data_IF_926307669908
#
_entry.id   IF_926307669908
#
_cell.length_a   1.000
_cell.length_b   1.000
_cell.length_c   1.000
_cell.angle_alpha   90.00
_cell.angle_beta   90.00
_cell.angle_gamma   90.00
#
_symmetry.space_group_name_H-M   'P 1'
#
loop_
_entity.id
_entity.type
_entity.pdbx_description
1 polymer ?
#
# COMPACT_ATOMS: atom_id res chain seq x y z
N UNK A 1 -0.31 -18.53 11.96
CA UNK A 1 -0.12 -18.59 10.49
C UNK A 1 -0.88 -19.80 10.16
N UNK A 2 -1.30 -19.63 8.86
CA UNK A 2 -2.46 -20.63 8.15
C UNK A 2 -1.79 -21.00 6.93
N UNK A 3 -1.61 -22.32 6.24
CA UNK A 3 -1.90 -22.62 4.60
C UNK A 3 -3.00 -22.57 4.13
N UNK A 4 -3.14 -21.70 3.11
CA UNK A 4 -4.57 -21.66 2.07
C UNK A 4 -4.08 -21.82 1.03
N UNK A 5 -5.25 -23.35 0.71
CA UNK A 5 -5.11 -23.96 -0.73
C UNK A 5 -5.67 -23.14 -2.19
N UNK A 6 -4.82 -23.09 -2.83
CA UNK A 6 -5.44 -22.65 -4.12
C UNK A 6 -7.11 -22.71 -4.29
N UNK A 7 -7.51 -21.69 -4.90
CA UNK A 7 -9.11 -21.98 -5.15
C UNK A 7 -9.62 -21.06 -6.29
N UNK A 8 -10.62 -21.57 -7.02
CA UNK A 8 -11.35 -20.54 -8.33
C UNK A 8 -10.75 -18.86 -8.63
N UNK A 9 -10.54 -18.54 -6.97
CA UNK A 9 -10.79 -17.02 -7.24
C UNK A 9 -9.13 -16.91 -6.63
N UNK A 10 -8.44 -18.12 -6.57
CA UNK A 10 -6.49 -17.48 -6.06
C UNK A 10 -6.24 -17.39 -7.40
N UNK A 11 -5.15 -15.48 -7.17
CA UNK A 11 -4.03 -15.72 -8.19
C UNK A 11 -3.21 -16.20 -8.49
N UNK A 12 -3.23 -16.68 -9.54
CA UNK A 12 -2.13 -17.94 -10.32
C UNK A 12 -2.40 -19.35 -10.15
N UNK A 13 -3.19 -19.31 -9.57
CA UNK A 13 -3.55 -21.22 -9.21
C UNK A 13 -3.03 -21.33 -8.11
N UNK A 14 -2.16 -20.78 -6.89
CA UNK A 14 -1.33 -20.80 -6.25
C UNK A 14 -1.63 -20.91 -4.97
N UNK A 15 -1.22 -21.78 -3.91
CA UNK A 15 -1.36 -21.33 -2.45
C UNK A 15 -0.52 -20.64 -1.57
N UNK A 16 -0.82 -19.94 -0.43
CA UNK A 16 -0.09 -19.49 0.21
C UNK A 16 -0.51 -19.32 1.70
N UNK A 17 0.86 -19.01 2.60
CA UNK A 17 0.54 -18.90 4.05
C UNK A 17 -0.06 -17.43 4.33
N UNK A 18 -1.32 -17.70 4.96
CA UNK A 18 -2.13 -16.13 5.76
C UNK A 18 -1.60 -16.15 6.95
N UNK A 19 -1.21 -15.36 7.29
CA UNK A 19 -0.44 -14.93 8.63
C UNK A 19 -1.76 -13.63 9.07
N UNK A 20 -2.30 -13.96 10.34
CA UNK A 20 -3.46 -12.87 11.02
C UNK A 20 -3.81 -12.47 12.28
N UNK A 21 -2.42 -13.18 13.37
CA UNK A 21 -1.70 -12.63 14.65
C UNK A 21 -1.38 -11.41 14.48
N UNK A 22 -1.02 -10.53 15.14
CA UNK A 22 0.16 -9.41 15.45
C UNK A 22 1.62 -9.42 15.54
N UNK A 23 1.78 -10.36 16.75
CA UNK A 23 3.45 -10.68 16.36
C UNK A 23 3.62 -11.22 15.33
N UNK A 24 2.98 -12.66 14.72
CA UNK A 24 3.72 -13.01 13.45
C UNK A 24 3.47 -11.88 12.22
N UNK A 25 2.48 -11.09 12.09
CA UNK A 25 2.49 -10.22 10.89
C UNK A 25 3.78 -8.95 11.40
N UNK A 26 3.89 -8.56 12.91
CA UNK A 26 5.28 -8.17 12.84
C UNK A 26 6.53 -8.64 12.66
N UNK A 27 6.23 -9.93 12.56
CA UNK A 27 7.67 -10.60 12.95
C UNK A 27 8.34 -10.68 10.89
N UNK A 28 7.39 -10.98 10.09
CA UNK A 28 7.22 -10.70 8.86
C UNK A 28 7.69 -9.49 8.27
N UNK A 29 7.35 -8.46 8.84
CA UNK A 29 7.34 -6.94 8.29
C UNK A 29 8.25 -6.53 8.43
N UNK A 30 8.88 -6.53 9.71
CA UNK A 30 10.56 -6.61 10.54
C UNK A 30 11.83 -7.27 9.56
N UNK A 31 11.72 -8.39 9.27
CA UNK A 31 12.50 -9.10 8.38
C UNK A 31 12.39 -9.25 6.81
N UNK A 32 13.18 -8.45 6.14
CA UNK A 32 12.58 -8.46 4.70
C UNK A 32 13.62 -8.53 4.26
N UNK A 33 14.54 -9.55 4.79
CA UNK A 33 15.92 -10.24 4.05
C UNK A 33 15.42 -11.63 4.02
N UNK A 34 14.05 -12.01 5.07
CA UNK A 34 13.70 -13.44 4.64
C UNK A 34 12.44 -13.08 3.64
N UNK A 35 11.74 -11.97 4.17
CA UNK A 35 10.25 -11.98 3.69
C UNK A 35 10.63 -10.63 2.65
N UNK A 36 10.97 -11.00 1.22
CA UNK A 36 11.16 -10.00 0.17
C UNK A 36 9.81 -9.39 -0.10
N UNK A 37 9.91 -7.80 -0.66
CA UNK A 37 8.84 -6.99 -1.34
C UNK A 37 8.88 -7.38 -3.00
N UNK A 38 9.60 -8.19 -3.19
CA UNK A 38 10.38 -8.23 -4.94
C UNK A 38 10.37 -9.61 -5.03
N UNK A 39 10.69 -10.42 -4.77
CA UNK A 39 10.50 -11.93 -5.24
C UNK A 39 11.29 -13.14 -4.37
N UNK A 40 11.33 -14.19 -4.59
CA UNK A 40 11.86 -15.23 -3.78
C UNK A 40 12.22 -16.77 -4.61
N UNK A 41 13.20 -17.50 -4.21
CA UNK A 41 13.48 -18.76 -4.91
C UNK A 41 13.53 -19.00 -5.93
N UNK A 42 13.16 -19.33 -6.84
CA UNK A 42 12.68 -19.52 -8.17
C UNK A 42 11.87 -18.78 -8.94
N UNK A 43 10.95 -18.12 -8.37
CA UNK A 43 9.57 -17.38 -9.19
C UNK A 43 9.97 -16.07 -9.79
N UNK A 44 9.99 -15.77 -10.92
CA UNK A 44 10.44 -15.04 -11.99
C UNK A 44 9.96 -13.63 -11.80
N UNK A 45 9.25 -13.37 -10.78
CA UNK A 45 8.11 -12.22 -10.27
C UNK A 45 7.58 -12.36 -8.72
N UNK A 46 7.10 -11.10 -8.67
CA UNK A 46 6.63 -10.74 -7.21
C UNK A 46 5.76 -10.06 -6.78
N UNK A 47 6.14 -9.05 -5.74
CA UNK A 47 5.63 -7.87 -5.20
C UNK A 47 4.76 -8.28 -4.29
N UNK A 48 4.29 -7.01 -3.73
CA UNK A 48 3.46 -6.97 -2.43
C UNK A 48 1.59 -7.09 -2.60
N UNK A 49 1.41 -7.69 -3.51
CA UNK A 49 -0.19 -8.14 -3.39
C UNK A 49 -0.27 -10.00 -4.49
N UNK A 50 -0.89 -10.28 -4.05
CA UNK A 50 -1.42 -11.65 -4.17
C UNK A 50 -0.55 -12.52 -5.09
N UNK A 51 -1.34 -11.90 -6.43
CA UNK A 51 -0.63 -12.04 -7.82
C UNK A 51 0.68 -11.66 -8.03
N UNK A 52 1.24 -12.19 -8.64
CA UNK A 52 2.78 -11.58 -8.89
C UNK A 52 2.74 -10.83 -10.41
N UNK A 53 3.01 -9.11 -10.06
CA UNK A 53 3.38 -8.62 -10.76
C UNK A 53 4.54 -8.82 -11.38
N UNK A 54 4.96 -8.33 -13.18
CA UNK A 54 6.04 -8.02 -13.14
C UNK A 54 6.97 -6.33 -13.04
N UNK A 55 5.99 -5.22 -12.52
CA UNK A 55 6.46 -4.09 -11.83
C UNK A 55 7.50 -4.64 -10.59
N UNK A 56 7.60 -5.69 -10.15
CA UNK A 56 7.94 -5.75 -8.99
C UNK A 56 9.61 -5.73 -9.16
N UNK A 57 10.19 -4.43 -7.91
CA UNK A 57 11.77 -4.27 -8.04
C UNK A 57 11.48 -3.17 -8.85
N UNK A 58 10.45 -2.51 -9.39
CA UNK A 58 10.66 -1.26 -10.15
C UNK A 58 9.55 0.03 -9.74
N UNK A 59 9.07 -0.17 -8.63
CA UNK A 59 7.89 0.06 -7.83
C UNK A 59 8.21 0.56 -6.09
N UNK A 60 8.46 1.67 -5.83
CA UNK A 60 9.21 1.82 -4.44
C UNK A 60 8.41 0.71 -3.54
N UNK A 61 7.47 0.68 -3.69
CA UNK A 61 6.69 -0.09 -2.84
C UNK A 61 6.87 -1.94 -2.86
N UNK A 62 7.50 -2.26 -3.59
CA UNK A 62 7.90 -3.52 -4.43
C UNK A 62 9.20 -3.27 -4.01
N UNK A 63 10.04 -2.74 -3.82
CA UNK A 63 11.58 -2.91 -3.95
C UNK A 63 12.04 -3.44 -2.12
N UNK A 64 13.11 -4.00 -2.22
CA UNK A 64 14.00 -4.14 -1.22
C UNK A 64 15.59 -3.62 -1.39
N UNK A 65 15.75 -3.87 -0.05
CA UNK A 65 17.54 -2.99 0.14
C UNK A 65 18.61 -3.44 -0.98
N UNK A 66 19.47 -2.78 -0.62
CA UNK A 66 20.17 -1.36 -0.91
C UNK A 66 18.92 -0.28 -1.21
N UNK A 67 18.47 -0.53 -3.11
CA UNK A 67 17.75 -0.15 -3.56
C UNK A 67 16.32 0.97 -2.61
N UNK A 68 15.48 0.46 -2.17
CA UNK A 68 15.02 0.71 -1.45
C UNK A 68 15.21 1.88 -0.56
N UNK A 69 15.95 1.40 0.48
CA UNK A 69 16.43 2.50 1.22
C UNK A 69 16.87 4.02 0.69
N UNK A 70 17.40 3.86 -0.80
CA UNK A 70 18.05 4.73 -1.22
C UNK A 70 16.90 5.83 -1.96
N UNK A 71 16.49 4.67 -3.36
CA UNK A 71 14.99 5.53 -3.74
C UNK A 71 13.70 6.18 -2.80
N UNK A 72 13.91 5.53 -1.62
CA UNK A 72 13.17 5.98 -0.29
C UNK A 72 13.20 7.19 0.30
N UNK A 73 14.75 7.10 0.48
CA UNK A 73 15.69 8.63 1.16
C UNK A 73 15.27 9.66 0.02
N UNK A 74 15.35 9.01 -1.22
CA UNK A 74 15.21 10.23 -2.12
C UNK A 74 14.34 10.92 -2.55
N UNK A 75 12.69 10.04 -2.81
CA UNK A 75 11.07 10.01 -2.46
C UNK A 75 11.31 11.08 -1.24
N UNK A 76 11.56 10.69 -0.04
CA UNK A 76 11.39 11.35 1.00
C UNK A 76 12.10 12.90 1.69
N UNK A 77 13.07 13.50 0.56
CA UNK A 77 13.59 14.99 0.42
C UNK A 77 12.58 15.44 0.09
N UNK A 78 11.55 14.96 -0.93
CA UNK A 78 11.19 16.00 -1.16
C UNK A 78 9.63 16.22 -0.88
N UNK A 79 9.40 15.67 0.54
CA UNK A 79 8.73 15.79 1.77
C UNK A 79 8.93 16.73 2.73
N UNK A 80 9.04 18.01 1.92
CA UNK A 80 9.85 19.44 3.12
C UNK A 80 9.22 20.01 3.90
N UNK A 81 9.50 20.74 4.95
CA UNK A 81 8.49 21.25 5.57
C UNK A 81 7.81 22.54 4.97
N UNK A 82 8.12 23.28 3.83
CA UNK A 82 7.76 23.74 2.73
C UNK A 82 6.62 22.94 1.89
N UNK A 83 6.97 22.11 1.52
CA UNK A 83 5.89 21.17 0.80
C UNK A 83 4.43 20.44 1.90
N UNK A 84 5.24 20.21 3.34
CA UNK A 84 3.68 19.87 4.15
C UNK A 84 2.94 20.94 4.56
N UNK A 85 3.88 22.38 4.56
CA UNK A 85 3.13 24.07 4.86
C UNK A 85 1.75 23.83 3.52
N UNK A 86 2.37 24.08 2.07
CA UNK A 86 1.31 24.34 1.22
C UNK A 86 0.33 23.30 1.32
N UNK A 87 1.08 21.60 1.53
CA UNK A 87 -0.36 21.05 1.34
C UNK A 87 -1.32 21.45 2.38
N UNK A 88 -0.92 21.81 3.75
CA UNK A 88 -2.09 21.76 4.63
C UNK A 88 -2.71 23.55 4.36
N UNK A 89 -1.74 24.00 3.96
CA UNK A 89 -2.68 25.39 3.54
C UNK A 89 -4.13 25.35 2.54
N UNK A 90 -3.60 24.54 1.44
CA UNK A 90 -4.29 24.27 0.28
C UNK A 90 -5.82 23.44 0.72
N UNK A 91 -5.42 22.20 1.67
CA UNK A 91 -6.20 21.14 2.02
C UNK A 91 -7.44 22.06 3.52
N UNK A 92 -6.69 23.30 3.71
CA UNK A 92 -7.43 24.22 5.08
C UNK A 92 -8.27 24.80 3.90
N UNK A 93 -7.90 25.82 2.77
CA UNK A 93 -8.93 26.40 1.75
C UNK A 93 -10.16 25.19 1.28
N UNK A 94 -9.27 24.09 0.37
CA UNK A 94 -10.29 23.16 0.12
C UNK A 94 -11.59 23.24 1.33
N UNK A 95 -11.37 22.75 2.34
CA UNK A 95 -12.62 22.58 3.72
C UNK A 95 -13.22 23.72 3.55
N UNK A 96 -13.14 24.41 3.34
CA UNK A 96 -13.68 25.86 3.42
C UNK A 96 -15.00 25.62 1.95
N UNK A 97 -14.94 25.01 1.01
CA UNK A 97 -15.46 24.14 0.13
C UNK A 97 -16.41 23.29 0.88
N UNK A 98 -16.45 22.66 1.80
CA UNK A 98 -17.56 22.27 2.70
C UNK A 98 -18.58 22.96 3.57
N UNK A 99 -18.01 24.18 3.49
CA UNK A 99 -19.15 24.93 3.72
C UNK A 99 -20.45 25.40 2.89
N UNK A 100 -20.73 24.54 1.95
CA UNK A 100 -21.65 24.17 1.41
C UNK A 100 -22.93 23.61 1.89
N UNK A 101 -22.27 22.33 2.60
CA UNK A 101 -22.94 21.35 3.54
C UNK A 101 -24.20 22.19 4.29
N UNK A 102 -25.54 21.60 3.53
CA UNK A 102 -26.84 22.52 4.40
C UNK A 102 -26.99 21.46 5.50
N UNK A 103 -27.12 21.78 6.81
CA UNK A 103 -27.86 21.25 7.93
C UNK A 103 -29.13 20.57 7.89
N UNK A 104 -28.85 18.88 7.82
CA UNK A 104 -30.19 18.29 7.71
C UNK A 104 -30.58 18.01 6.19
N UNK A 105 -29.86 18.12 5.45
CA UNK A 105 -30.08 17.62 4.11
C UNK A 105 -29.13 16.63 3.74
N UNK A 106 -29.02 15.35 3.30
CA UNK A 106 -28.86 13.97 3.08
C UNK A 106 -27.36 14.54 1.75
N UNK A 107 -26.47 13.97 1.76
CA UNK A 107 -25.74 14.18 0.19
C UNK A 107 -24.79 12.85 0.65
N UNK A 108 -23.88 12.31 -0.51
CA UNK A 108 -22.73 11.20 -0.26
C UNK A 108 -21.42 12.06 -0.15
N UNK A 109 -21.06 11.76 1.71
CA UNK A 109 -20.09 12.14 2.07
C UNK A 109 -18.94 11.43 1.20
N UNK A 110 -18.61 10.46 1.01
CA UNK A 110 -17.57 9.49 -0.19
C UNK A 110 -17.41 10.78 -1.28
N UNK A 111 -18.17 10.98 -2.02
CA UNK A 111 -18.07 11.61 -3.36
C UNK A 111 -17.54 13.34 -2.99
N UNK A 112 -18.94 13.37 -2.35
CA UNK A 112 -18.81 15.08 -2.07
C UNK A 112 -17.41 16.20 -1.40
N UNK A 113 -16.95 14.91 -0.59
CA UNK A 113 -15.88 14.99 0.28
C UNK A 113 -14.67 14.90 0.60
N UNK A 114 -15.16 13.08 1.10
CA UNK A 114 -14.00 12.23 0.90
C UNK A 114 -13.10 11.80 -0.03
N UNK A 115 -13.32 12.09 -1.25
CA UNK A 115 -12.76 11.69 -2.59
C UNK A 115 -12.07 12.83 -3.17
N UNK A 116 -12.08 14.20 -3.37
CA UNK A 116 -11.09 15.34 -3.18
C UNK A 116 -9.93 15.54 -2.46
N UNK A 117 -10.25 15.48 -1.22
CA UNK A 117 -9.06 16.15 -0.22
C UNK A 117 -7.78 15.12 -0.75
N UNK A 118 -7.79 14.17 -0.63
CA UNK A 118 -6.37 12.92 -0.66
C UNK A 118 -5.92 13.29 -2.20
N UNK A 119 -6.74 13.88 -3.01
CA UNK A 119 -6.65 13.48 -4.55
C UNK A 119 -5.92 15.12 -4.98
N UNK A 120 -6.54 16.45 -4.15
CA UNK A 120 -6.04 17.50 -4.52
C UNK A 120 -4.29 17.77 -3.76
N UNK A 121 -4.44 16.84 -2.44
CA UNK A 121 -3.13 16.53 -2.15
C UNK A 121 -1.99 16.01 -2.53
N UNK A 122 -2.11 14.58 -3.47
CA UNK A 122 -1.45 14.36 -4.65
C UNK A 122 -1.12 14.65 -5.54
N UNK A 123 -1.99 15.64 -5.90
CA UNK A 123 -1.85 17.00 -7.12
C UNK A 123 -0.78 17.68 -6.86
N UNK A 124 -1.16 18.56 -6.01
CA UNK A 124 0.28 19.26 -5.00
C UNK A 124 1.62 18.65 -4.94
N UNK A 125 1.44 17.44 -4.26
CA UNK A 125 2.69 16.93 -4.14
C UNK A 125 3.91 16.22 -5.53
N UNK A 126 2.96 16.35 -6.17
CA UNK A 126 3.57 16.02 -7.93
C UNK A 126 3.73 17.32 -8.62
N UNK A 127 3.00 18.24 -8.09
CA UNK A 127 3.05 19.69 -8.65
C UNK A 127 2.57 19.81 -10.04
N UNK A 128 0.62 19.49 -10.07
CA UNK A 128 0.20 19.30 -11.26
C UNK A 128 -0.63 20.51 -11.32
N UNK A 129 -0.58 20.98 -12.44
CA UNK A 129 -1.20 22.57 -12.67
C UNK A 129 -2.74 22.42 -12.13
N UNK A 130 -3.50 23.23 -11.60
CA UNK A 130 -4.62 23.40 -11.42
C UNK A 130 -5.82 23.20 -12.34
N UNK A 131 -5.48 23.97 -13.48
CA UNK A 131 -6.28 22.94 -14.50
C UNK A 131 -6.35 21.69 -15.21
N UNK A 132 -5.34 21.17 -14.97
CA UNK A 132 -5.28 19.90 -15.11
C UNK A 132 -6.46 18.62 -14.10
N UNK A 133 -6.00 18.97 -13.18
CA UNK A 133 -6.72 18.54 -12.28
C UNK A 133 -8.01 17.93 -11.87
N UNK A 134 -9.09 18.39 -12.03
CA UNK A 134 -10.15 17.66 -13.09
C UNK A 134 -10.11 16.41 -13.98
N UNK A 135 -9.67 16.86 -15.09
CA UNK A 135 -9.62 15.78 -16.24
C UNK A 135 -8.32 14.70 -15.47
N UNK A 136 -7.74 15.08 -14.69
CA UNK A 136 -6.67 13.83 -13.99
C UNK A 136 -7.23 13.10 -13.08
N UNK A 137 -8.60 13.48 -11.71
CA UNK A 137 -9.33 12.81 -11.17
C UNK A 137 -10.04 11.77 -12.07
N UNK A 138 -10.90 12.36 -13.66
CA UNK A 138 -11.48 11.28 -13.81
C UNK A 138 -10.61 10.01 -14.74
N UNK A 139 -9.29 10.47 -15.13
CA UNK A 139 -8.13 9.91 -15.73
C UNK A 139 -7.56 8.36 -14.86
N UNK A 140 -8.06 8.97 -13.54
CA UNK A 140 -7.04 8.21 -12.74
C UNK A 140 -8.00 7.46 -12.06
N UNK A 141 -9.45 7.77 -11.51
CA UNK A 141 -11.03 7.20 -11.29
C UNK A 141 -10.83 5.51 -11.93
N UNK A 142 -10.65 5.03 -13.48
CA UNK A 142 -11.16 3.81 -13.66
C UNK A 142 -9.59 2.42 -13.23
N UNK A 143 -9.05 3.23 -12.23
CA UNK A 143 -8.23 2.40 -11.53
C UNK A 143 -8.48 1.78 -10.54
N UNK A 144 -9.52 2.03 -9.90
CA UNK A 144 -10.31 1.99 -8.59
C UNK A 144 -12.32 1.15 -8.86
N UNK A 145 -12.14 1.13 -10.03
CA UNK A 145 -13.70 0.70 -10.86
C UNK A 145 -13.81 -0.47 -11.38
N UNK A 146 -14.71 -1.28 -11.31
CA UNK A 146 -14.67 -2.48 -11.68
C UNK A 146 -16.13 -2.92 -11.79
N UNK A 147 -17.03 -2.38 -12.58
CA UNK A 147 -18.32 -3.10 -13.03
C UNK A 147 -19.19 -2.79 -11.59
N UNK A 148 -19.91 -3.61 -11.21
CA UNK A 148 -21.30 -4.15 -10.23
C UNK A 148 -20.14 -3.54 -8.36
N UNK A 149 -18.95 -3.30 -8.63
CA UNK A 149 -18.09 -3.26 -6.89
C UNK A 149 -16.56 -2.29 -7.62
N UNK A 150 -16.23 -1.27 -6.99
CA UNK A 150 -14.88 -0.37 -6.76
C UNK A 150 -14.28 -1.56 -6.55
N UNK A 151 -12.63 -1.65 -7.02
CA UNK A 151 -11.88 -2.36 -6.39
C UNK A 151 -10.38 -1.65 -7.10
N UNK A 152 -9.53 -1.19 -6.22
CA UNK A 152 -8.31 -1.02 -6.04
C UNK A 152 -7.21 -1.69 -7.13
N UNK A 153 -6.86 -1.22 -8.05
CA UNK A 153 -5.75 -1.88 -8.89
C UNK A 153 -4.76 -0.94 -8.39
N UNK A 154 -3.40 -2.30 -8.24
CA UNK A 154 -1.83 -1.86 -8.68
C UNK A 154 -1.75 -1.23 -9.60
N UNK A 155 -0.56 0.02 -9.86
CA UNK A 155 -0.21 0.67 -11.37
C UNK A 155 0.58 -0.69 -11.83
N UNK A 156 -0.09 -0.75 -13.23
CA UNK A 156 0.33 -1.82 -14.29
C UNK A 156 1.52 -0.69 -15.38
N UNK A 157 2.00 -1.79 -16.31
CA UNK A 157 2.83 -1.18 -17.17
C UNK A 157 2.46 -2.34 -18.74
N UNK A 158 1.55 -2.96 -19.10
CA UNK A 158 1.14 -3.09 -20.09
C UNK A 158 1.01 -2.06 -21.35
N UNK A 159 1.07 -2.91 -22.55
CA UNK A 159 0.69 -2.74 -23.54
C UNK A 159 -0.07 -1.56 -23.89
N UNK A 160 -1.80 -1.84 -22.88
CA UNK A 160 -2.70 -0.88 -22.97
C UNK A 160 -2.62 0.16 -22.21
N UNK A 161 -1.93 -0.16 -20.88
CA UNK A 161 -1.41 1.34 -19.97
C UNK A 161 -0.36 2.70 -21.09
N UNK A 162 0.48 1.76 -21.42
CA UNK A 162 1.62 2.39 -22.35
C UNK A 162 0.82 3.46 -23.72
N UNK A 163 -0.75 2.75 -24.09
CA UNK A 163 -1.28 4.02 -24.55
C UNK A 163 -2.26 4.52 -24.22
N UNK A 164 -2.32 4.78 -22.84
CA UNK A 164 -3.51 5.65 -22.10
C UNK A 164 -3.36 6.89 -22.35
N UNK A 165 -4.27 7.97 -22.05
CA UNK A 165 -3.70 9.37 -22.20
C UNK A 165 -3.34 9.75 -20.67
N UNK A 166 -3.29 8.67 -19.63
CA UNK A 166 -2.80 8.83 -17.95
C UNK A 166 -1.46 8.96 -18.25
N UNK A 167 -1.02 7.70 -19.21
CA UNK A 167 0.61 7.76 -19.71
C UNK A 167 1.17 8.45 -20.32
N UNK A 168 0.62 9.16 -21.15
CA UNK A 168 0.97 10.30 -21.96
C UNK A 168 0.71 11.68 -21.03
N UNK A 169 0.02 12.03 -19.99
CA UNK A 169 0.47 12.81 -19.40
C UNK A 169 1.08 12.80 -18.46
N UNK A 170 1.15 11.76 -17.72
CA UNK A 170 2.48 11.32 -17.08
C UNK A 170 3.91 11.91 -17.44
N UNK A 171 4.36 10.95 -18.52
CA UNK A 171 5.23 11.48 -19.21
C UNK A 171 5.77 13.01 -19.67
N UNK A 172 4.58 13.35 -20.34
CA UNK A 172 4.53 15.09 -20.27
C UNK A 172 4.66 15.93 -19.40
N UNK A 173 4.10 15.76 -18.21
CA UNK A 173 4.56 15.75 -16.46
C UNK A 173 6.05 16.15 -16.43
N UNK A 174 6.53 14.83 -16.55
CA UNK A 174 8.07 13.93 -16.14
C UNK A 174 8.56 15.28 -17.12
N UNK A 175 8.48 14.96 -18.68
CA UNK A 175 9.44 15.87 -19.20
C UNK A 175 9.51 17.43 -18.93
N UNK A 176 8.00 18.24 -18.52
CA UNK A 176 7.51 19.23 -18.16
C UNK A 176 8.89 19.59 -16.95
N UNK A 177 9.22 19.02 -15.95
CA UNK A 177 9.46 18.60 -14.40
C UNK A 177 11.08 18.40 -14.73
N UNK A 178 11.36 17.89 -16.15
CA UNK A 178 13.22 18.20 -16.48
C UNK A 178 13.71 19.41 -16.75
N UNK A 179 12.61 19.60 -17.55
CA UNK A 179 13.24 20.75 -18.29
C UNK A 179 12.50 22.26 -17.41
N UNK A 180 11.96 21.97 -16.84
CA UNK A 180 11.51 23.14 -15.92
C UNK A 180 11.29 22.87 -14.19
N UNK A 181 12.31 22.72 -13.76
CA UNK A 181 12.13 22.31 -11.76
C UNK A 181 11.42 23.02 -11.32
N UNK A 182 10.49 22.41 -10.56
CA UNK A 182 9.77 23.37 -9.48
C UNK A 182 10.15 22.70 -7.53
N UNK A 183 9.30 23.15 -6.91
CA UNK A 183 9.47 23.33 -5.62
C UNK A 183 8.26 22.15 -5.29
N UNK A 184 8.32 21.02 -5.57
CA UNK A 184 7.84 19.37 -5.85
C UNK A 184 8.65 18.55 -5.88
N UNK A 185 7.56 17.42 -5.47
CA UNK A 185 8.34 16.30 -4.99
C UNK A 185 8.52 15.64 -6.66
N UNK A 186 8.15 15.33 -7.63
CA UNK A 186 7.81 15.34 -8.86
C UNK A 186 9.34 15.94 -9.25
N UNK A 187 9.48 16.83 -9.42
CA UNK A 187 11.16 17.51 -9.62
C UNK A 187 11.80 17.02 -8.67
N UNK A 188 11.87 17.20 -7.66
CA UNK A 188 13.26 16.30 -6.85
C UNK A 188 13.27 14.93 -6.88
N UNK A 189 12.60 14.16 -7.59
CA UNK A 189 12.42 12.62 -7.89
C UNK A 189 13.31 12.76 -9.29
N UNK A 190 12.70 13.67 -10.43
CA UNK A 190 12.75 13.81 -11.50
C UNK A 190 14.12 13.95 -11.82
N UNK A 191 15.21 15.31 -11.13
CA UNK A 191 15.88 15.69 -11.49
C UNK A 191 17.07 14.93 -10.55
N UNK A 192 16.92 14.36 -9.67
CA UNK A 192 18.20 13.70 -9.08
C UNK A 192 19.28 13.63 -9.57
N UNK A 193 19.25 13.16 -10.21
CA UNK A 193 21.32 12.69 -11.48
C UNK A 193 21.33 13.79 -12.58
N UNK A 194 20.97 15.22 -12.18
CA UNK A 194 21.34 16.27 -12.78
C UNK A 194 22.35 17.34 -12.21
N UNK A 195 22.15 17.32 -10.68
CA UNK A 195 23.83 17.57 -10.00
C UNK A 195 24.57 16.29 -9.77
N UNK A 196 24.61 15.34 -9.70
CA UNK A 196 25.29 13.74 -9.00
C UNK A 196 24.60 13.07 -10.17
N UNK A 197 25.44 12.47 -11.22
CA UNK A 197 25.19 10.99 -11.93
C UNK A 197 25.20 10.14 -11.36
N UNK A 198 25.78 9.89 -10.19
CA UNK A 198 25.79 8.78 -8.81
C UNK A 198 24.41 8.89 -8.31
N UNK A 199 23.76 10.08 -8.04
CA UNK A 199 22.92 9.80 -7.15
C UNK A 199 21.57 8.70 -7.54
N UNK A 200 20.85 8.18 -6.43
CA UNK A 200 19.76 7.05 -6.30
C UNK A 200 18.52 7.62 -7.75
N UNK A 201 18.79 6.44 -8.90
CA UNK A 201 17.78 7.22 -10.00
C UNK A 201 16.44 6.38 -9.95
N UNK A 202 15.30 6.99 -10.45
CA UNK A 202 14.37 5.94 -11.33
C UNK A 202 13.95 5.98 -12.92
N UNK A 203 14.21 4.97 -13.54
CA UNK A 203 13.86 5.07 -15.14
C UNK A 203 12.82 5.73 -15.43
N UNK A 204 12.26 6.18 -16.85
CA UNK A 204 10.88 6.81 -16.71
C UNK A 204 9.74 5.81 -17.34
N UNK A 205 9.77 4.73 -16.90
CA UNK A 205 8.94 3.71 -16.73
C UNK A 205 9.14 3.77 -15.19
N UNK A 206 10.17 3.88 -14.27
CA UNK A 206 9.80 4.09 -12.40
C UNK A 206 9.31 5.57 -12.38
N UNK A 207 9.20 6.49 -13.14
CA UNK A 207 8.76 7.64 -12.53
C UNK A 207 7.42 7.66 -12.83
N UNK A 208 6.89 7.27 -14.08
CA UNK A 208 5.71 6.61 -14.48
C UNK A 208 5.17 5.94 -13.13
N UNK A 209 5.48 4.74 -12.83
CA UNK A 209 4.70 3.57 -11.62
C UNK A 209 5.27 4.25 -10.70
N UNK A 210 5.30 5.33 -10.33
CA UNK A 210 6.09 5.98 -9.17
C UNK A 210 4.40 7.28 -8.89
N UNK A 211 4.56 8.27 -10.23
CA UNK A 211 3.50 8.85 -10.14
C UNK A 211 2.03 7.85 -9.96
N UNK A 212 1.65 7.17 -10.49
CA UNK A 212 0.81 6.48 -10.29
C UNK A 212 0.48 5.84 -8.82
N UNK A 213 1.67 5.15 -8.39
CA UNK A 213 2.04 4.81 -7.15
C UNK A 213 1.27 5.72 -6.04
N UNK A 214 1.81 7.33 -6.51
CA UNK A 214 1.17 8.12 -5.10
C UNK A 214 -0.44 8.37 -5.25
N UNK A 215 -1.36 8.38 -6.29
CA UNK A 215 -2.55 8.39 -6.54
C UNK A 215 -3.18 6.50 -5.66
N UNK A 216 -2.72 5.59 -6.19
CA UNK A 216 -3.09 4.09 -6.02
C UNK A 216 -2.85 3.83 -4.11
N UNK A 217 -1.79 4.55 -3.90
CA UNK A 217 -0.89 4.73 -2.47
C UNK A 217 -1.91 6.00 -1.40
N UNK A 218 -1.50 6.66 -2.10
CA UNK A 218 -2.32 8.08 -1.28
C UNK A 218 -3.56 8.34 -1.50
N UNK A 219 -3.83 8.30 -2.35
CA UNK A 219 -5.85 9.13 -2.74
C UNK A 219 -6.74 8.19 -1.33
N UNK A 220 -6.51 6.83 -1.94
CA UNK A 220 -8.03 6.15 -2.00
C UNK A 220 -7.52 5.45 -0.51
N UNK A 221 -6.57 4.93 -0.23
CA UNK A 221 -6.38 5.15 1.19
C UNK A 221 -6.53 6.03 2.33
N UNK A 222 -6.57 7.27 1.80
CA UNK A 222 -6.73 8.56 2.26
C UNK A 222 -8.61 8.41 2.86
N UNK A 223 -8.73 8.44 1.37
CA UNK A 223 -10.67 8.28 1.10
C UNK A 223 -11.61 7.89 1.77
N UNK A 224 -10.88 6.73 2.03
CA UNK A 224 -11.53 5.17 2.92
C UNK A 224 -11.31 5.88 4.40
N UNK A 225 -9.92 6.00 4.92
CA UNK A 225 -9.66 6.80 6.29
C UNK A 225 -10.38 7.56 6.74
N UNK A 226 -10.74 8.95 5.77
CA UNK A 226 -11.73 10.01 6.20
C UNK A 226 -13.14 9.34 6.04
N UNK A 227 -13.42 8.54 5.25
CA UNK A 227 -14.95 8.10 5.56
C UNK A 227 -15.29 7.19 6.17
N UNK A 228 -14.88 5.88 6.38
CA UNK A 228 -14.69 5.17 7.46
C UNK A 228 -14.49 6.13 9.01
N UNK A 229 -13.97 7.15 8.97
CA UNK A 229 -13.42 8.15 10.09
C UNK A 229 -14.64 9.19 10.37
N UNK A 230 -15.49 8.89 9.78
CA UNK A 230 -17.02 9.71 9.66
C UNK A 230 -17.72 8.68 10.27
N UNK A 231 -18.50 7.92 9.85
CA UNK A 231 -18.89 6.26 10.15
C UNK A 231 -18.70 5.79 11.38
N UNK A 232 -17.15 5.65 11.95
CA UNK A 232 -17.37 5.38 13.13
C UNK A 232 -17.43 6.39 14.45
N UNK A 233 -17.54 7.67 13.78
CA UNK A 233 -18.37 8.39 15.05
C UNK A 233 -19.70 8.57 14.87
N UNK A 234 -20.23 8.54 13.18
CA UNK A 234 -21.90 8.63 13.66
C UNK A 234 -22.30 7.30 14.69
N UNK A 235 -22.14 5.91 14.20
CA UNK A 235 -22.10 5.15 14.76
C UNK A 235 -21.79 4.97 16.47
N UNK A 236 -21.04 5.56 17.14
CA UNK A 236 -20.60 5.82 18.49
C UNK A 236 -20.91 7.32 18.80
N UNK A 237 -21.80 7.75 19.16
CA UNK A 237 -21.99 9.58 19.05
C UNK A 237 -21.05 10.17 20.77
N UNK A 238 -20.87 8.92 21.77
CA UNK A 238 -20.80 9.27 22.68
C UNK A 238 -19.18 9.08 22.86
N UNK A 239 -18.46 8.29 22.39
CA UNK A 239 -17.06 8.57 21.70
C UNK A 239 -16.99 9.98 20.98
N UNK A 240 -17.93 10.44 20.00
CA UNK A 240 -17.74 11.60 19.06
C UNK A 240 -17.08 12.96 19.39
N UNK A 241 -18.06 12.84 21.14
CA UNK A 241 -17.93 14.19 21.73
C UNK A 241 -16.51 14.43 22.32
N UNK A 242 -15.66 13.17 22.61
CA UNK A 242 -14.26 13.33 23.03
C UNK A 242 -13.49 13.02 22.14
N UNK A 243 -13.69 12.85 21.23
CA UNK A 243 -12.61 12.77 20.17
C UNK A 243 -12.59 13.54 19.07
N UNK A 244 -13.47 14.37 19.26
CA UNK A 244 -13.86 16.15 18.12
C UNK A 244 -12.67 16.85 18.74
N UNK A 245 -12.91 16.18 20.22
CA UNK A 245 -12.11 17.69 21.09
C UNK A 245 -10.71 17.30 21.20
N UNK A 246 -9.85 16.08 20.65
CA UNK A 246 -8.28 16.24 20.22
C UNK A 246 -8.29 15.13 18.81
N UNK A 247 -7.25 15.94 18.23
CA UNK A 247 -6.83 15.58 16.37
C UNK A 247 -6.18 14.38 16.99
N UNK A 248 -5.40 13.99 18.01
CA UNK A 248 -4.63 12.23 18.27
C UNK A 248 -5.40 11.54 18.81
N UNK A 249 -6.96 11.78 18.69
CA UNK A 249 -7.59 10.35 18.95
C UNK A 249 -8.45 10.03 17.95
N UNK A 250 -8.39 11.05 17.19
CA UNK A 250 -8.92 10.66 15.30
C UNK A 250 -8.02 10.33 14.84
N UNK A 251 -6.47 10.33 14.73
CA UNK A 251 -5.67 10.05 14.08
C UNK A 251 -4.87 8.39 14.44
N UNK A 252 -5.27 8.43 15.61
CA UNK A 252 -5.21 6.66 16.05
C UNK A 252 -6.14 6.28 15.98
N UNK A 253 -7.38 6.57 15.93
CA UNK A 253 -8.81 5.28 15.93
C UNK A 253 -9.45 5.34 14.14
N UNK A 254 -9.37 6.11 13.49
CA UNK A 254 -9.36 6.03 12.01
C UNK A 254 -8.45 5.06 11.74
N UNK A 255 -7.39 5.07 11.65
CA UNK A 255 -6.16 4.56 11.25
C UNK A 255 -6.32 2.48 11.71
N UNK A 256 -6.98 2.73 13.25
CA UNK A 256 -6.81 1.28 13.35
C UNK A 256 -8.23 0.96 13.19
N UNK A 257 -9.08 1.59 13.21
CA UNK A 257 -10.51 1.20 12.70
C UNK A 257 -10.82 0.62 10.72
N UNK A 258 -10.18 1.64 10.14
CA UNK A 258 -10.77 2.11 9.05
C UNK A 258 -9.48 1.82 8.14
N UNK A 259 -8.58 1.19 8.35
CA UNK A 259 -7.10 1.27 7.73
C UNK A 259 -7.41 1.08 6.22
N UNK A 260 -7.42 1.78 5.23
CA UNK A 260 -7.82 1.04 3.90
C UNK A 260 -6.33 0.21 2.93
N UNK A 261 -5.06 -0.25 3.59
CA UNK A 261 -4.77 -1.35 3.46
C UNK A 261 -4.71 -2.26 4.33
N UNK A 262 -5.61 -3.29 3.91
CA UNK A 262 -5.77 -4.83 5.10
C UNK A 262 -4.97 -5.65 5.11
N UNK A 263 -4.45 -6.01 4.30
CA UNK A 263 -3.45 -6.65 3.57
C UNK A 263 -2.13 -6.61 2.74
N UNK A 264 -0.95 -7.32 3.19
CA UNK A 264 -0.19 -7.09 2.06
C UNK A 264 0.74 -8.35 1.93
N UNK A 265 1.22 -8.66 0.49
CA UNK A 265 2.21 -10.20 0.30
C UNK A 265 3.67 -9.85 0.44
N UNK A 266 4.04 -10.37 1.16
CA UNK A 266 5.45 -11.05 0.35
C UNK A 266 5.94 -12.15 -0.02
N UNK A 267 7.11 -12.42 -1.16
CA UNK A 267 7.87 -13.74 -1.02
C UNK A 267 9.29 -14.38 -0.10
N UNK A 268 9.34 -15.58 0.05
CA UNK A 268 9.62 -15.61 1.42
C UNK A 268 9.63 -17.29 2.15
N UNK A 269 10.66 -18.33 1.68
CA UNK A 269 10.19 -19.22 2.40
C UNK A 269 10.84 -19.36 4.19
N UNK A 270 9.84 -19.68 4.62
CA UNK A 270 10.70 -20.22 6.10
C UNK A 270 11.47 -21.35 6.33
N UNK A 271 12.40 -21.19 7.20
CA UNK A 271 13.38 -22.10 6.52
C UNK A 271 13.21 -23.75 6.58
N UNK A 272 13.56 -24.35 6.39
CA UNK A 272 13.28 -26.01 6.21
C UNK A 272 13.22 -26.49 7.86
N UNK A 273 13.17 -27.25 8.38
CA UNK A 273 12.67 -28.39 9.38
C UNK A 273 12.55 -26.93 10.81
N UNK A 274 12.44 -25.92 10.24
CA UNK A 274 12.32 -24.59 11.34
C UNK A 274 11.12 -23.89 10.94
N UNK A 275 9.78 -24.30 11.35
CA UNK A 275 8.78 -23.52 11.87
C UNK A 275 9.22 -22.84 12.92
N UNK A 276 9.22 -21.46 12.42
CA UNK A 276 10.11 -20.85 14.30
C UNK A 276 9.34 -20.64 14.98
N UNK A 277 7.87 -21.58 15.42
CA UNK A 277 6.88 -21.53 16.15
C UNK A 277 6.46 -22.45 16.73
N UNK A 278 6.99 -23.40 16.37
CA UNK A 278 6.96 -25.01 16.61
C UNK A 278 7.11 -25.24 18.45
N UNK A 279 7.73 -24.36 18.77
CA UNK A 279 8.37 -24.73 20.65
C UNK A 279 7.24 -24.01 21.12
N UNK A 280 6.22 -23.54 20.92
CA UNK A 280 5.06 -22.87 21.29
C UNK A 280 4.16 -24.07 21.57
N UNK A 281 3.65 -24.91 20.76
CA UNK A 281 3.07 -25.83 21.35
C UNK A 281 3.13 -27.10 21.80
N UNK A 282 4.53 -27.34 22.95
CA UNK A 282 4.44 -28.16 23.38
C UNK A 282 4.34 -27.68 25.30
N UNK A 283 3.32 -28.04 26.17
CA UNK A 283 2.69 -27.76 26.85
C UNK A 283 1.51 -28.37 27.37
N UNK A 284 0.87 -29.52 27.07
CA UNK A 284 0.15 -30.25 27.47
C UNK A 284 0.47 -31.08 28.96
N UNK A 285 -0.86 -29.99 30.01
CA UNK A 285 -0.08 -30.68 31.20
C UNK A 285 -1.40 -31.43 31.35
N UNK A 286 -1.28 -32.69 31.04
CA UNK A 286 -1.94 -34.18 31.68
C UNK A 286 -1.33 -34.70 32.24
N UNK A 287 -1.49 -35.68 32.81
CA UNK A 287 -0.71 -36.21 34.34
C UNK A 287 -0.98 -38.41 33.21
N UNK A 288 0.66 -38.62 33.09
CA UNK A 288 1.06 -40.04 33.34
C UNK A 288 -0.11 -40.85 33.21
N UNK A 289 0.50 -42.12 31.93
CA UNK A 289 0.61 -42.91 32.51
C UNK A 289 1.78 -43.88 31.44
N UNK A 290 1.99 -45.06 31.42
CA UNK A 290 3.43 -45.91 30.91
C UNK A 290 2.51 -46.43 29.32
N UNK A 291 3.60 -46.48 28.02
CA UNK A 291 3.48 -47.56 27.27
C UNK A 291 4.72 -47.49 26.51
N UNK A 292 5.43 -48.50 25.82
CA UNK A 292 6.30 -48.80 24.85
C UNK A 292 5.83 -48.95 23.62
N UNK A 293 6.79 -48.42 22.74
CA UNK A 293 6.80 -49.34 20.82
C UNK A 293 7.76 -48.03 20.51
N UNK A 294 8.06 -49.03 19.39
CA UNK A 294 8.83 -48.34 18.12
C UNK A 294 9.47 -49.34 17.13
N UNK A 295 9.89 -49.71 15.83
CA UNK A 295 10.00 -48.34 14.88
C UNK A 295 9.02 -48.45 14.02
N UNK A 296 8.91 -49.00 12.64
CA UNK A 296 9.39 -48.16 11.69
C UNK A 296 8.83 -47.56 10.58
N UNK A 297 8.96 -46.18 10.05
CA UNK A 297 8.75 -45.69 8.79
C UNK A 297 9.57 -44.86 8.24
N UNK A 298 10.17 -44.69 6.87
CA UNK A 298 10.88 -43.27 6.09
C UNK A 298 10.03 -42.54 5.38
N UNK A 299 9.57 -41.10 5.59
CA UNK A 299 8.71 -40.27 4.26
C UNK A 299 10.49 -40.56 3.33
N UNK A 300 9.70 -40.29 1.76
CA UNK A 300 10.62 -39.84 0.87
C UNK A 300 10.43 -38.58 0.78
N UNK A 301 11.36 -37.53 0.68
CA UNK A 301 11.31 -36.14 -0.31
C UNK A 301 10.95 -36.10 -1.51
N UNK A 302 9.89 -35.54 -1.69
CA UNK A 302 10.10 -35.08 -2.78
C UNK A 302 9.57 -32.90 -2.98
N UNK A 303 10.38 -32.54 -4.24
CA UNK A 303 9.91 -31.01 -4.79
C UNK A 303 9.26 -30.09 -3.55
N UNK A 304 9.71 -29.01 -3.01
CA UNK A 304 9.13 -28.22 -2.08
C UNK A 304 8.22 -26.84 -3.35
N UNK A 305 7.51 -26.20 -2.87
CA UNK A 305 6.74 -24.89 -3.68
C UNK A 305 7.46 -24.04 -3.06
N UNK A 306 7.93 -23.18 -4.08
CA UNK A 306 7.66 -21.37 -3.63
C UNK A 306 7.19 -20.76 -2.19
N UNK A 307 7.45 -21.01 -1.41
CA UNK A 307 5.96 -20.57 -0.46
C UNK A 307 5.84 -18.56 -0.65
N UNK A 308 4.38 -18.73 -0.55
CA UNK A 308 3.91 -17.33 -0.94
C UNK A 308 3.11 -16.60 1.02
N UNK A 309 3.36 -15.28 1.12
CA UNK A 309 2.97 -15.20 2.12
C UNK A 309 2.05 -13.49 2.51
N UNK A 310 0.49 -13.95 2.94
CA UNK A 310 -0.20 -12.65 2.65
C UNK A 310 -0.32 -12.39 4.48
N UNK A 311 -0.04 -11.49 4.58
CA UNK A 311 -0.42 -10.66 6.08
C UNK A 311 -1.79 -9.67 5.71
N UNK A 312 -2.47 -10.06 7.16
CA UNK A 312 -3.48 -9.47 7.51
C UNK A 312 -3.05 -8.13 9.30
N UNK A 313 -3.73 -7.63 8.89
CA UNK A 313 -3.68 -6.58 9.86
C UNK A 313 -4.99 -6.74 10.96
N UNK A 314 -5.03 -7.89 12.07
CA UNK A 314 -5.49 -7.77 12.90
C UNK A 314 -6.10 -6.79 13.48
N UNK A 315 -7.47 -6.40 13.53
CA UNK A 315 -7.85 -5.52 14.82
C UNK A 315 -7.90 -6.23 16.29
N UNK A 316 -7.43 -5.38 16.77
CA UNK A 316 -6.86 -5.81 18.21
C UNK A 316 -8.42 -5.27 18.68
N UNK A 317 -9.46 -6.12 19.23
CA UNK A 317 -10.44 -5.87 20.54
C UNK A 317 -10.13 -4.68 21.49
#
# INVERSE_FOLDING_TARGET
MFWHEPTEHTPDGEGFWSVATYAETLAVLRDPATFSSVTGGERPYGGTVLQDLPIAGQVLNMMDDPRHTDIRRLVSSGLTPRMIRRVEDDLRGARAGCSTVLPGVAFDFVVDIAAELPMQMICILLGVPEADRHWLFEAVEPGFDFGASRTASMPRLNVEDAGSQLYAYGQELIARKRAQPADDMLSTVVTATIDDPAAPCLSDAELYLFFHLLFSAGAETTRNAIAGGLLALAERPSSGAACAATASCWRRRSKRWCGGRRRRRRSGAPPPGQSPWAASRSTPVRKSWCGKARPTATPRYSTNPTNLISLENPIRT
#
